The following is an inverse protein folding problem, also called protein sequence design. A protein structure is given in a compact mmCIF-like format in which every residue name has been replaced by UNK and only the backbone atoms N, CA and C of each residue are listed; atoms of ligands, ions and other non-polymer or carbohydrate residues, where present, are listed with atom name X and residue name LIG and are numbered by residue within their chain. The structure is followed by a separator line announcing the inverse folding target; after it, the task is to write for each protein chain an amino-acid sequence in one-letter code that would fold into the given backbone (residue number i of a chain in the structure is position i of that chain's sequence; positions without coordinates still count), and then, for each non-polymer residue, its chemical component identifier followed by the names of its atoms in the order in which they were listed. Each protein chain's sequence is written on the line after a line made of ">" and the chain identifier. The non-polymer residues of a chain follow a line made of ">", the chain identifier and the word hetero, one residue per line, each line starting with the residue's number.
data_IF_725188243286
#
_entry.id   IF_725188243286
#
_cell.length_a   1.000
_cell.length_b   1.000
_cell.length_c   1.000
_cell.angle_alpha   90.00
_cell.angle_beta   90.00
_cell.angle_gamma   90.00
#
_symmetry.space_group_name_H-M   'P 1'
#
loop_
_entity.id
_entity.type
_entity.pdbx_description
1 polymer ?
#
# COMPACT_ATOMS: atom_id res chain seq x y z
N UNK A 1 -20.39 -7.75 43.51
CA UNK A 1 -20.67 -7.92 41.86
C UNK A 1 -20.79 -6.85 41.61
N UNK A 2 -20.56 -6.71 40.20
CA UNK A 2 -20.66 -5.66 39.24
C UNK A 2 -18.77 -5.10 39.22
N UNK A 3 -17.95 -6.07 38.41
CA UNK A 3 -17.01 -5.13 37.74
C UNK A 3 -17.34 -4.97 36.27
N UNK A 4 -17.85 -3.47 35.55
CA UNK A 4 -18.06 -3.00 34.90
C UNK A 4 -16.73 -3.18 33.67
N UNK A 5 -16.25 -3.88 33.35
CA UNK A 5 -15.23 -3.88 32.45
C UNK A 5 -15.41 -2.62 31.57
N UNK A 6 -14.87 -1.34 30.99
CA UNK A 6 -14.80 -0.39 30.34
C UNK A 6 -14.63 -1.94 28.92
N UNK A 7 -15.86 -2.19 28.19
CA UNK A 7 -15.27 -2.74 27.00
C UNK A 7 -14.99 -1.10 26.11
N UNK A 8 -13.49 -1.34 25.42
CA UNK A 8 -12.75 -0.49 24.90
C UNK A 8 -13.07 -1.48 23.82
N UNK A 9 -13.64 -0.71 23.13
CA UNK A 9 -14.25 -1.14 21.79
C UNK A 9 -13.30 -1.08 20.73
N UNK A 10 -12.96 -2.42 20.45
CA UNK A 10 -12.41 -3.33 19.98
C UNK A 10 -12.38 -2.58 18.51
N UNK A 11 -12.37 -1.47 18.02
CA UNK A 11 -12.51 -1.61 16.40
C UNK A 11 -11.18 -1.75 16.29
N UNK A 12 -11.10 -2.81 15.09
CA UNK A 12 -10.14 -2.92 14.58
C UNK A 12 -9.45 -2.24 13.39
N UNK A 13 -8.36 -1.68 13.57
CA UNK A 13 -7.66 -0.73 12.58
C UNK A 13 -8.43 -1.23 10.77
N UNK A 14 -8.62 -0.15 10.12
CA UNK A 14 -9.52 0.10 8.87
C UNK A 14 -10.72 -0.96 8.78
N UNK A 15 -11.88 -0.38 10.23
CA UNK A 15 -13.38 -1.06 10.01
C UNK A 15 -13.71 -0.30 9.08
N UNK A 16 -13.66 -0.79 7.94
CA UNK A 16 -13.89 0.03 6.48
C UNK A 16 -13.65 -1.11 5.79
N UNK A 17 -15.01 -1.33 4.33
CA UNK A 17 -13.98 -2.22 3.37
C UNK A 17 -12.67 -2.08 3.02
N UNK A 18 -12.51 -2.82 3.04
CA UNK A 18 -10.76 -2.80 1.94
C UNK A 18 -10.93 -2.07 0.96
N UNK A 19 -10.03 -1.34 -0.41
CA UNK A 19 -10.17 -1.05 -1.11
C UNK A 19 -10.26 -1.86 -2.46
N UNK A 20 -9.49 -3.31 -2.13
CA UNK A 20 -9.46 -4.16 -3.33
C UNK A 20 -10.88 -4.57 -3.71
N UNK A 21 -10.88 -4.68 -5.45
CA UNK A 21 -11.83 -4.90 -5.67
C UNK A 21 -11.98 -6.67 -6.14
N UNK A 22 -10.44 -6.90 -6.79
CA UNK A 22 -10.48 -8.52 -6.33
C UNK A 22 -10.57 -9.14 -5.39
N UNK A 23 -10.89 -9.67 -4.89
CA UNK A 23 -11.68 -10.91 -3.86
C UNK A 23 -10.92 -11.83 -4.09
N UNK A 24 -9.72 -12.70 -4.19
CA UNK A 24 -9.43 -14.00 -4.57
C UNK A 24 -9.12 -13.96 -3.44
N UNK A 25 -7.77 -13.31 -2.83
CA UNK A 25 -7.50 -14.25 -1.21
C UNK A 25 -7.83 -13.72 0.09
N UNK A 26 -8.99 -13.12 -0.22
CA UNK A 26 -10.54 -13.01 0.99
C UNK A 26 -10.76 -14.63 0.64
N UNK A 27 -11.50 -14.76 -0.45
CA UNK A 27 -12.29 -15.85 -0.69
C UNK A 27 -11.87 -17.47 -0.78
N UNK A 28 -10.19 -17.26 -0.61
CA UNK A 28 -9.38 -18.09 -0.39
C UNK A 28 -9.33 -18.12 1.21
N UNK A 29 -9.30 -17.12 1.68
CA UNK A 29 -9.59 -17.94 3.48
C UNK A 29 -9.94 -19.21 4.13
N UNK A 30 -9.26 -19.29 5.42
CA UNK A 30 -10.40 -20.64 6.08
C UNK A 30 -12.19 -20.21 6.20
N UNK A 31 -12.64 -20.99 6.87
CA UNK A 31 -13.87 -20.83 7.11
C UNK A 31 -13.79 -19.63 8.19
N UNK A 32 -14.55 -19.07 8.92
CA UNK A 32 -14.18 -17.77 10.12
C UNK A 32 -13.62 -18.63 11.67
N UNK A 33 -14.30 -19.82 11.41
CA UNK A 33 -14.19 -20.74 12.41
C UNK A 33 -12.92 -21.42 12.89
N UNK A 34 -12.48 -21.55 12.07
CA UNK A 34 -10.48 -21.99 11.83
C UNK A 34 -9.36 -20.51 11.63
N UNK A 35 -10.18 -19.61 11.66
CA UNK A 35 -8.72 -18.13 12.22
C UNK A 35 -8.61 -17.87 13.12
N UNK A 36 -7.69 -17.09 13.35
CA UNK A 36 -7.00 -16.92 14.95
C UNK A 36 -8.17 -15.63 15.55
N UNK A 37 -8.75 -15.26 16.61
CA UNK A 37 -8.50 -14.38 17.25
C UNK A 37 -7.74 -13.03 16.93
N UNK A 38 -8.20 -12.01 16.36
CA UNK A 38 -7.63 -11.20 16.08
C UNK A 38 -7.77 -10.45 17.47
N UNK A 39 -6.29 -9.87 18.40
CA UNK A 39 -6.60 -8.56 19.05
C UNK A 39 -5.84 -7.70 19.02
N UNK A 40 -6.13 -6.49 18.81
CA UNK A 40 -5.46 -5.43 18.90
C UNK A 40 -5.19 -4.54 20.62
N UNK A 41 -5.70 -4.81 21.09
CA UNK A 41 -5.85 -4.25 22.77
C UNK A 41 -4.46 -3.69 23.02
N UNK A 42 -2.85 -5.11 22.30
CA UNK A 42 -1.74 -4.48 22.88
C UNK A 42 -1.12 -3.15 21.92
N UNK A 43 -1.61 -3.13 20.97
CA UNK A 43 -0.96 -1.96 20.11
C UNK A 43 -2.39 -0.37 19.89
N UNK A 44 -2.53 -0.23 20.84
CA UNK A 44 -3.26 1.40 20.53
C UNK A 44 -2.83 2.37 19.68
N UNK A 45 -1.39 2.55 19.50
CA UNK A 45 -0.91 3.06 18.02
C UNK A 45 -1.80 2.76 16.83
N UNK A 46 -2.36 1.65 16.89
CA UNK A 46 -3.12 1.20 15.32
C UNK A 46 -4.52 1.74 15.27
N UNK A 47 -4.70 2.55 16.37
CA UNK A 47 -6.17 3.46 16.30
C UNK A 47 -6.02 4.86 15.61
N UNK A 48 -4.81 5.61 15.32
CA UNK A 48 -4.03 6.96 15.19
C UNK A 48 -4.07 6.76 13.23
N UNK A 49 -4.01 5.48 12.99
CA UNK A 49 -3.83 5.23 11.54
C UNK A 49 -4.75 5.48 10.41
N UNK A 50 -5.18 5.71 9.60
CA UNK A 50 -6.32 6.09 8.64
C UNK A 50 -6.39 4.84 8.14
N UNK A 51 -8.05 5.14 7.77
CA UNK A 51 -8.85 3.88 7.25
C UNK A 51 -7.86 2.73 5.90
N UNK A 52 -7.54 3.85 5.24
CA UNK A 52 -6.92 3.85 3.71
C UNK A 52 -5.67 4.31 4.02
N UNK A 53 -4.14 3.89 3.21
CA UNK A 53 -2.69 4.35 3.43
C UNK A 53 -2.78 3.99 1.91
N UNK A 54 -1.75 4.57 1.19
CA UNK A 54 -1.02 3.96 0.07
C UNK A 54 0.47 4.48 -0.11
N UNK A 55 1.34 3.42 0.24
CA UNK A 55 2.49 3.28 -0.05
C UNK A 55 3.37 4.51 -1.02
N UNK A 56 2.64 4.59 -2.09
CA UNK A 56 3.28 5.07 -3.07
C UNK A 56 3.13 6.90 -2.62
N UNK A 57 1.82 7.31 -2.49
CA UNK A 57 1.51 8.51 -2.37
C UNK A 57 2.47 9.14 -1.17
N UNK A 58 2.37 8.40 -0.13
CA UNK A 58 3.55 8.62 1.34
C UNK A 58 4.98 8.79 1.22
N UNK A 59 5.16 7.99 0.18
CA UNK A 59 6.60 7.45 0.32
C UNK A 59 7.55 8.54 -1.14
N UNK A 60 6.47 8.62 -1.94
CA UNK A 60 6.97 9.67 -3.49
C UNK A 60 6.36 10.87 -3.74
N UNK A 61 5.03 10.80 -3.67
CA UNK A 61 4.27 12.15 -4.42
C UNK A 61 4.01 12.84 -2.63
N UNK A 62 4.31 12.59 -2.05
CA UNK A 62 3.94 13.84 -0.85
C UNK A 62 5.94 14.39 -0.61
N UNK A 63 6.80 13.44 -1.16
CA UNK A 63 8.15 13.73 -1.16
C UNK A 63 8.41 15.23 -2.55
N UNK A 64 7.19 14.96 -3.71
CA UNK A 64 7.47 15.55 -4.89
C UNK A 64 6.53 17.10 -4.24
N UNK A 65 5.51 16.53 -3.69
CA UNK A 65 4.45 17.62 -3.22
C UNK A 65 5.32 18.77 -2.05
N UNK A 66 6.16 18.30 -1.27
CA UNK A 66 7.26 18.59 -0.25
C UNK A 66 8.24 19.65 -1.10
N UNK A 67 8.37 20.19 -2.27
CA UNK A 67 9.37 20.65 -3.25
C UNK A 67 10.39 20.04 -3.25
N UNK A 68 10.79 18.59 -3.04
CA UNK A 68 11.79 17.84 -2.88
C UNK A 68 12.04 16.52 -4.46
N UNK A 69 10.64 17.02 -5.39
CA UNK A 69 10.80 16.37 -6.21
C UNK A 69 12.06 16.55 -7.89
N UNK A 70 12.98 17.49 -7.47
CA UNK A 70 14.27 17.59 -8.35
C UNK A 70 15.23 16.97 -7.44
N UNK A 71 14.91 16.22 -6.33
CA UNK A 71 16.56 15.67 -5.15
C UNK A 71 16.41 14.38 -5.82
N UNK A 72 17.58 13.52 -6.02
CA UNK A 72 17.71 12.06 -6.67
C UNK A 72 17.24 11.12 -5.21
N UNK A 73 16.72 10.42 -6.12
CA UNK A 73 15.68 9.07 -5.15
C UNK A 73 16.82 7.80 -5.30
N UNK A 74 16.91 7.65 -6.70
CA UNK A 74 17.60 6.22 -7.10
C UNK A 74 19.16 6.51 -7.84
N UNK A 75 19.99 5.93 -7.24
CA UNK A 75 21.50 5.99 -7.67
C UNK A 75 21.82 4.60 -8.72
N UNK A 76 22.19 4.66 -9.57
CA UNK A 76 22.23 2.85 -10.25
C UNK A 76 23.58 3.59 -11.42
N UNK A 77 24.27 3.08 -11.21
CA UNK A 77 25.44 2.69 -12.36
C UNK A 77 26.09 4.45 -12.54
N UNK A 78 26.13 5.29 -13.78
CA UNK A 78 26.41 6.29 -13.92
C UNK A 78 25.29 7.50 -13.69
N UNK A 79 23.95 6.70 -13.49
CA UNK A 79 22.63 7.78 -13.70
C UNK A 79 22.02 8.08 -12.60
N UNK A 80 21.60 8.72 -12.07
CA UNK A 80 20.26 9.15 -10.73
C UNK A 80 19.11 9.85 -11.50
N UNK A 81 17.95 9.10 -10.91
CA UNK A 81 16.74 9.49 -11.10
C UNK A 81 16.45 10.40 -9.83
N UNK A 82 15.94 11.94 -10.43
CA UNK A 82 15.03 12.51 -9.44
C UNK A 82 13.78 11.59 -8.74
N UNK A 83 12.81 12.06 -7.95
CA UNK A 83 11.63 11.95 -7.76
C UNK A 83 10.42 12.45 -8.33
N UNK A 84 10.54 13.20 -9.07
CA UNK A 84 10.20 13.81 -10.28
C UNK A 84 10.08 12.91 -11.38
N UNK A 85 11.32 11.88 -11.78
CA UNK A 85 11.26 11.32 -12.65
C UNK A 85 11.04 9.75 -12.47
N UNK A 86 10.89 9.80 -11.42
CA UNK A 86 10.17 8.29 -10.52
C UNK A 86 9.23 8.29 -10.50
N UNK A 87 7.99 9.46 -10.06
CA UNK A 87 6.94 9.89 -10.07
C UNK A 87 6.24 9.47 -11.35
N UNK A 88 7.12 10.59 -11.98
CA UNK A 88 6.35 10.79 -13.52
C UNK A 88 6.38 9.44 -14.54
N UNK A 89 7.64 8.38 -14.18
CA UNK A 89 7.27 6.80 -15.11
C UNK A 89 6.50 6.05 -14.60
N UNK A 90 6.31 6.28 -12.89
CA UNK A 90 5.64 4.72 -12.32
C UNK A 90 3.91 5.31 -13.08
N UNK A 91 3.51 6.71 -12.76
CA UNK A 91 2.57 6.88 -13.07
C UNK A 91 2.49 6.51 -14.96
N UNK A 92 3.23 6.67 -15.55
CA UNK A 92 3.07 6.33 -16.72
C UNK A 92 2.49 4.75 -17.19
N UNK A 93 3.46 4.02 -16.29
CA UNK A 93 3.47 2.65 -16.05
C UNK A 93 1.59 2.40 -15.11
N UNK A 94 1.43 3.17 -14.10
CA UNK A 94 -0.29 2.57 -13.58
C UNK A 94 -0.81 2.76 -14.95
N UNK A 95 -1.03 3.50 -15.51
CA UNK A 95 -1.93 4.23 -16.35
C UNK A 95 -1.94 2.82 -17.86
N UNK A 96 -0.77 2.29 -18.30
CA UNK A 96 -0.99 1.03 -18.88
C UNK A 96 -1.48 -0.19 -18.49
N UNK A 97 -1.09 0.13 -16.83
CA UNK A 97 -1.68 -1.38 -15.93
C UNK A 97 -3.26 -0.97 -16.39
N UNK A 98 -3.88 0.09 -15.63
CA UNK A 98 -5.10 0.34 -15.98
C UNK A 98 -6.14 0.19 -16.52
N UNK A 99 -5.48 0.65 -18.06
CA UNK A 99 -6.19 1.29 -19.49
C UNK A 99 -5.75 -0.14 -20.05
N UNK A 100 -5.08 -0.55 -20.02
CA UNK A 100 -4.58 -1.41 -21.70
C UNK A 100 -4.51 -2.64 -20.98
N UNK A 101 -3.94 -3.42 -19.40
CA UNK A 101 -4.28 -4.58 -19.28
C UNK A 101 -5.68 -4.66 -18.33
N UNK A 102 -5.96 -3.91 -17.49
CA UNK A 102 -7.37 -3.33 -16.96
C UNK A 102 -6.96 -4.35 -15.89
N UNK A 103 -5.85 -3.55 -15.28
CA UNK A 103 -5.83 -4.05 -14.11
C UNK A 103 -6.77 -3.40 -12.55
N UNK A 104 -7.11 -3.85 -12.29
CA UNK A 104 -7.93 -3.97 -11.11
C UNK A 104 -7.44 -3.68 -9.35
N UNK A 105 -7.53 -3.14 -8.15
CA UNK A 105 -7.11 -2.98 -7.22
C UNK A 105 -7.52 -4.54 -6.51
N UNK A 106 -6.14 -4.62 -5.90
CA UNK A 106 -5.93 -6.18 -5.76
C UNK A 106 -5.85 -6.92 -6.92
N UNK A 107 -5.56 -6.96 -7.71
CA UNK A 107 -5.27 -7.40 -9.03
C UNK A 107 -3.77 -7.58 -8.94
N UNK A 108 -2.91 -8.67 -9.13
CA UNK A 108 -1.34 -8.98 -9.20
C UNK A 108 -1.18 -9.21 -10.09
N UNK A 109 0.15 -8.39 -10.33
CA UNK A 109 1.36 -8.13 -11.11
C UNK A 109 2.59 -8.99 -10.95
N UNK A 110 2.81 -9.85 -11.49
CA UNK A 110 4.51 -10.14 -11.30
C UNK A 110 5.68 -9.67 -11.73
N UNK A 111 6.12 -9.00 -10.73
CA UNK A 111 7.70 -7.91 -10.95
C UNK A 111 8.96 -9.60 -11.31
N UNK A 112 9.07 -9.80 -12.34
CA UNK A 112 10.60 -10.37 -12.62
C UNK A 112 11.45 -9.59 -13.05
N UNK A 113 12.46 -8.98 -12.65
CA UNK A 113 13.81 -8.07 -12.90
C UNK A 113 14.86 -8.05 -12.06
N UNK A 114 16.10 -7.70 -11.88
CA UNK A 114 16.53 -7.35 -11.36
C UNK A 114 17.07 -6.09 -10.63
N UNK A 115 17.93 -6.37 -9.69
CA UNK A 115 17.66 -4.30 -9.28
C UNK A 115 17.96 -3.61 -9.62
N UNK A 116 17.03 -2.87 -10.61
CA UNK A 116 17.27 -1.80 -11.63
C UNK A 116 15.88 -0.68 -11.37
N UNK A 117 16.13 1.15 -11.19
CA UNK A 117 15.67 1.77 -10.82
C UNK A 117 14.11 1.38 -11.56
N UNK A 118 14.02 0.75 -13.06
CA UNK A 118 13.12 0.18 -13.54
C UNK A 118 12.12 -0.63 -12.71
N UNK A 119 12.66 -1.76 -12.08
CA UNK A 119 12.21 -2.57 -11.06
C UNK A 119 11.54 -1.47 -9.52
N UNK A 120 11.65 -0.80 -9.07
CA UNK A 120 11.28 0.48 -8.43
C UNK A 120 10.25 1.31 -8.96
N UNK A 121 10.34 1.45 -10.51
CA UNK A 121 8.68 2.39 -10.82
C UNK A 121 7.71 1.49 -11.06
N UNK A 122 8.24 -0.06 -11.21
CA UNK A 122 6.96 -0.75 -11.55
C UNK A 122 6.37 -0.71 -10.28
N UNK A 123 7.02 -1.26 -8.97
CA UNK A 123 6.27 -1.12 -7.56
C UNK A 123 5.61 -0.38 -7.40
N UNK A 124 6.47 0.89 -7.73
CA UNK A 124 4.80 2.48 -7.31
C UNK A 124 4.14 2.24 -8.05
N UNK A 125 4.05 1.81 -9.39
CA UNK A 125 3.17 1.81 -10.55
C UNK A 125 1.71 1.20 -9.80
#
# INVERSE_FOLDING_TARGET
>A
MKSGKDKIEKTPPGGVPTAHRDTYARDLLPDTNLQPEYDYSGVPELTTYADHQNAGVELLDKMVARGLGGLAVLHYEDKSWTYNELLKLSNRLSRVLIEDCNLVPGGRVLLRAGNTPMLVACWFA
#
